data_IF_912059432027
#
_entry.id   IF_912059432027
#
_cell.length_a   1.000
_cell.length_b   1.000
_cell.length_c   1.000
_cell.angle_alpha   90.00
_cell.angle_beta   90.00
_cell.angle_gamma   90.00
#
_symmetry.space_group_name_H-M   'P 1'
#
loop_
_entity.id
_entity.type
_entity.pdbx_description
1 polymer ?
#
# COMPACT_ATOMS: atom_id res chain seq x y z
N UNK A 1 17.34 -12.60 14.51
CA UNK A 1 15.69 -12.94 15.51
C UNK A 1 15.30 -13.23 14.22
N UNK A 2 14.22 -14.84 13.87
CA UNK A 2 13.85 -15.02 13.40
C UNK A 2 12.14 -15.08 13.30
N UNK A 3 11.50 -13.88 13.07
CA UNK A 3 10.11 -13.65 13.06
C UNK A 3 9.28 -14.41 12.37
N UNK A 4 8.56 -15.27 12.90
CA UNK A 4 7.71 -15.92 12.06
C UNK A 4 6.55 -15.21 12.07
N UNK A 5 6.45 -15.20 10.87
CA UNK A 5 5.31 -14.39 10.22
C UNK A 5 4.26 -15.35 9.02
N UNK A 6 3.28 -15.84 9.71
CA UNK A 6 2.34 -16.12 8.02
C UNK A 6 2.04 -15.30 7.01
N UNK A 7 2.26 -15.79 6.17
CA UNK A 7 2.11 -14.27 4.75
C UNK A 7 0.13 -14.18 5.37
N UNK A 8 0.02 -12.65 5.12
CA UNK A 8 -0.71 -12.36 4.57
C UNK A 8 -1.88 -12.28 6.01
N UNK A 9 -1.30 -13.15 7.11
CA UNK A 9 -2.06 -13.06 8.45
C UNK A 9 -2.00 -11.68 9.18
N UNK A 10 -0.61 -10.43 8.93
CA UNK A 10 -0.83 -9.18 10.40
C UNK A 10 -0.26 -8.50 8.57
N UNK A 11 -0.71 -7.27 8.63
CA UNK A 11 -0.26 -6.15 7.88
C UNK A 11 -0.02 -4.81 9.22
N UNK A 12 1.33 -4.31 8.91
CA UNK A 12 1.69 -3.31 10.09
C UNK A 12 1.23 -2.03 9.52
N UNK A 13 1.01 -1.01 10.27
CA UNK A 13 0.44 0.20 9.49
C UNK A 13 0.61 1.56 10.45
N UNK A 14 1.27 2.72 10.01
CA UNK A 14 1.53 3.72 11.03
C UNK A 14 1.34 5.29 10.07
N UNK A 15 1.34 6.14 10.81
CA UNK A 15 1.93 7.70 10.00
C UNK A 15 3.30 7.69 10.09
N UNK A 16 4.28 8.32 9.36
CA UNK A 16 5.39 8.47 9.77
C UNK A 16 5.56 9.90 10.80
N UNK A 17 6.64 9.78 11.41
CA UNK A 17 6.15 10.70 12.35
C UNK A 17 6.66 12.34 12.15
N UNK A 18 7.50 12.27 11.08
CA UNK A 18 7.99 13.39 10.82
C UNK A 18 6.91 14.01 9.46
N UNK A 19 6.84 15.27 9.86
CA UNK A 19 5.74 15.58 8.24
C UNK A 19 6.73 16.18 7.49
N UNK A 20 6.13 16.09 6.10
CA UNK A 20 6.64 16.43 4.62
C UNK A 20 6.12 16.94 4.38
N UNK A 21 6.99 17.77 2.91
CA UNK A 21 5.98 18.92 2.30
C UNK A 21 5.84 18.88 1.16
N UNK A 22 5.03 19.24 0.56
CA UNK A 22 4.85 19.16 -1.26
C UNK A 22 4.70 20.67 -1.31
N UNK A 23 5.33 21.20 -2.47
CA UNK A 23 5.64 22.47 -2.98
C UNK A 23 4.37 22.71 -4.04
N UNK A 24 3.89 23.38 -4.11
CA UNK A 24 2.94 23.37 -4.94
C UNK A 24 3.57 24.55 -6.09
N UNK A 25 3.59 24.11 -7.29
CA UNK A 25 4.75 24.70 -8.54
C UNK A 25 3.63 25.97 -9.13
N UNK A 26 2.55 26.10 -9.15
CA UNK A 26 2.14 27.71 -9.34
C UNK A 26 1.96 28.56 -8.44
N UNK A 27 1.85 28.07 -7.20
CA UNK A 27 2.10 29.12 -6.20
C UNK A 27 3.15 29.73 -5.13
N UNK A 28 3.85 28.18 -5.16
CA UNK A 28 5.39 28.32 -4.18
C UNK A 28 4.72 28.08 -2.83
N UNK A 29 3.49 27.55 -2.52
CA UNK A 29 3.31 27.69 -1.11
C UNK A 29 3.67 25.90 -1.00
N UNK A 30 4.02 25.83 0.45
CA UNK A 30 4.18 24.86 1.26
C UNK A 30 3.41 23.81 1.50
N UNK A 31 3.17 22.83 1.34
CA UNK A 31 1.98 22.01 1.78
C UNK A 31 2.09 20.81 2.83
N UNK A 32 1.86 20.88 3.78
CA UNK A 32 2.25 19.82 4.96
C UNK A 32 1.73 18.31 4.08
N UNK A 33 2.37 17.46 4.12
CA UNK A 33 2.00 16.25 3.95
C UNK A 33 2.59 14.77 5.14
N UNK A 34 1.70 14.12 4.92
CA UNK A 34 1.68 13.16 5.99
C UNK A 34 2.02 11.92 5.03
N UNK A 35 2.58 11.02 5.66
CA UNK A 35 3.19 9.93 4.87
C UNK A 35 2.45 8.42 5.70
N UNK A 36 1.38 7.68 5.09
CA UNK A 36 1.08 6.53 5.45
C UNK A 36 1.74 5.32 4.90
N UNK A 37 2.26 4.29 5.95
CA UNK A 37 3.19 3.51 5.49
C UNK A 37 2.70 2.76 6.09
N UNK A 38 2.54 1.38 4.71
CA UNK A 38 1.74 -0.01 5.33
C UNK A 38 3.20 -0.95 4.92
N UNK A 39 3.17 -1.77 6.04
CA UNK A 39 4.55 -3.02 5.86
C UNK A 39 3.90 -4.56 6.15
N UNK A 40 4.03 -5.53 5.10
CA UNK A 40 3.73 -7.03 5.55
C UNK A 40 4.61 -7.92 6.17
N UNK A 41 5.10 -7.81 7.02
CA UNK A 41 6.51 -8.16 8.07
C UNK A 41 7.00 -9.57 7.45
N UNK A 42 5.60 -10.31 6.81
CA UNK A 42 6.38 -11.39 6.38
C UNK A 42 7.52 -11.32 5.03
N UNK A 43 7.07 -10.65 4.37
CA UNK A 43 7.85 -10.37 3.05
C UNK A 43 8.90 -8.93 3.26
N UNK A 44 8.13 -8.26 3.97
CA UNK A 44 9.12 -6.67 4.24
C UNK A 44 8.90 -6.11 2.88
N UNK A 45 7.44 -6.26 2.19
CA UNK A 45 7.25 -5.45 1.03
C UNK A 45 6.05 -4.31 2.03
N UNK A 46 6.78 -3.20 1.11
CA UNK A 46 6.08 -1.64 2.50
C UNK A 46 5.45 -1.57 0.99
N UNK A 47 3.97 -0.42 1.28
CA UNK A 47 3.61 0.62 0.81
C UNK A 47 3.52 1.86 1.71
N UNK A 48 4.00 3.16 0.16
CA UNK A 48 3.87 4.04 1.18
C UNK A 48 2.94 5.23 0.10
N UNK A 49 2.29 5.53 1.09
CA UNK A 49 1.69 7.01 0.27
C UNK A 49 1.45 8.09 1.09
N UNK A 50 1.37 9.51 0.54
CA UNK A 50 1.07 10.54 0.90
C UNK A 50 -0.20 11.31 1.15
N UNK A 51 -0.39 11.67 2.43
CA UNK A 51 -1.66 12.64 2.51
C UNK A 51 -1.42 13.86 2.87
N UNK A 52 -2.44 14.94 2.71
CA UNK A 52 -2.89 16.51 3.54
C UNK A 52 -3.71 16.41 4.88
N UNK A 53 -3.82 14.87 5.25
CA UNK A 53 -4.80 15.07 6.36
C UNK A 53 -4.20 13.69 6.73
N UNK A 54 -4.44 13.54 8.54
CA UNK A 54 -4.04 12.33 9.06
C UNK A 54 -5.78 12.22 9.68
N UNK A 55 -6.53 12.72 9.20
CA UNK A 55 -7.78 11.98 9.97
C UNK A 55 -8.03 10.91 9.38
N UNK A 56 -9.32 10.62 9.66
CA UNK A 56 -10.36 9.32 9.39
C UNK A 56 -10.72 8.68 8.29
N UNK A 57 -10.96 9.68 7.35
CA UNK A 57 -11.29 9.54 6.21
C UNK A 57 -9.89 9.07 5.25
N UNK A 58 -8.78 9.70 5.25
CA UNK A 58 -7.56 9.85 4.79
C UNK A 58 -7.08 8.32 5.55
N UNK A 59 -6.90 7.59 6.95
CA UNK A 59 -6.77 6.95 7.33
C UNK A 59 -7.67 5.79 6.17
N UNK A 60 -8.85 5.54 6.30
CA UNK A 60 -9.56 4.46 5.55
C UNK A 60 -8.96 4.43 3.82
N UNK A 61 -8.75 5.58 3.59
CA UNK A 61 -9.29 5.68 2.31
C UNK A 61 -7.25 5.01 1.93
N UNK A 62 -5.60 5.11 2.92
CA UNK A 62 -5.15 4.45 2.61
C UNK A 62 -4.91 3.09 2.86
N UNK A 63 -5.90 2.43 4.05
CA UNK A 63 -5.98 1.27 4.05
C UNK A 63 -6.48 0.43 2.27
N UNK A 64 -7.53 0.92 2.29
CA UNK A 64 -8.45 0.84 0.78
C UNK A 64 -7.36 1.00 -0.52
N UNK A 65 -6.70 1.74 -0.78
CA UNK A 65 -5.69 1.77 -1.56
C UNK A 65 -4.53 1.00 -1.47
N UNK A 66 -4.28 0.77 -0.40
CA UNK A 66 -2.86 -0.19 -0.08
C UNK A 66 -3.59 -1.41 -0.44
N UNK A 67 -4.47 -2.11 0.39
CA UNK A 67 -4.74 -3.22 -0.10
C UNK A 67 -5.23 -3.86 -1.96
N UNK A 68 -6.13 -2.72 -2.34
CA UNK A 68 -6.17 -2.60 -3.93
C UNK A 68 -4.70 -3.18 -4.28
N UNK A 69 -3.81 -2.37 -3.87
CA UNK A 69 -1.81 -2.08 -4.82
C UNK A 69 -2.06 -3.43 -4.34
N UNK A 70 -1.56 -4.10 -3.45
CA UNK A 70 -1.21 -5.17 -2.94
C UNK A 70 -1.85 -6.31 -3.51
N UNK A 71 -3.10 -6.20 -3.99
CA UNK A 71 -3.80 -7.30 -4.59
C UNK A 71 -3.42 -7.26 -6.14
N UNK A 72 -3.26 -6.08 -6.50
CA UNK A 72 -3.16 -5.74 -8.21
C UNK A 72 -2.00 -6.39 -8.45
N UNK A 73 -0.44 -6.54 -7.31
CA UNK A 73 0.70 -6.82 -7.44
C UNK A 73 0.31 -8.45 -7.05
N UNK A 74 -0.17 -8.87 -6.23
CA UNK A 74 -0.23 -10.21 -6.14
C UNK A 74 -0.80 -11.07 -8.01
N UNK A 75 -1.80 -10.57 -7.99
CA UNK A 75 -2.50 -10.67 -9.88
C UNK A 75 -1.40 -10.87 -10.68
N UNK A 76 -0.73 -9.74 -10.63
CA UNK A 76 0.37 -9.46 -11.84
C UNK A 76 1.82 -10.44 -11.59
N UNK A 77 1.80 -10.89 -10.68
CA UNK A 77 2.73 -11.82 -10.25
C UNK A 77 2.95 -12.96 -11.41
N UNK A 78 4.43 -12.59 -12.43
CA UNK A 78 4.00 -13.34 -13.57
C UNK A 78 3.97 -15.42 -13.72
N UNK A 79 4.50 -15.72 -12.50
CA UNK A 79 3.36 -17.00 -11.75
C UNK A 79 2.19 -17.38 -11.62
N UNK A 80 1.51 -16.41 -11.34
CA UNK A 80 -0.24 -16.23 -10.98
C UNK A 80 -0.55 -16.02 -12.30
N UNK A 81 0.23 -15.14 -13.11
CA UNK A 81 -0.46 -15.14 -14.44
C UNK A 81 -1.26 -16.42 -15.31
N UNK A 82 -0.05 -17.10 -15.58
CA UNK A 82 -0.45 -17.86 -16.27
C UNK A 82 -1.66 -19.16 -15.52
N UNK A 83 -1.55 -19.25 -13.78
CA UNK A 83 -2.91 -19.97 -13.55
C UNK A 83 -4.07 -19.27 -14.01
N UNK A 84 -4.07 -18.02 -13.72
CA UNK A 84 -5.18 -17.46 -13.81
C UNK A 84 -5.69 -16.98 -15.38
N UNK A 85 -4.90 -17.80 -16.49
CA UNK A 85 -4.71 -17.44 -17.40
C UNK A 85 -5.63 -18.74 -17.77
N UNK A 86 -5.04 -19.88 -17.06
CA UNK A 86 -6.00 -20.74 -17.38
C UNK A 86 -7.23 -21.22 -16.61
N UNK A 87 -7.49 -20.84 -15.43
CA UNK A 87 -8.78 -20.50 -14.84
C UNK A 87 -9.95 -20.03 -15.83
N UNK A 88 -9.39 -18.85 -16.35
CA UNK A 88 -10.36 -18.06 -17.10
C UNK A 88 -10.79 -18.88 -18.27
N UNK A 89 -9.68 -19.67 -19.51
CA UNK A 89 -10.07 -20.42 -20.57
C UNK A 89 -10.76 -21.51 -19.83
N UNK A 90 -11.50 -21.71 -18.85
CA UNK A 90 -12.58 -22.92 -18.60
C UNK A 90 -13.93 -22.06 -18.36
N UNK A 91 -14.11 -21.07 -18.39
CA UNK A 91 -15.21 -20.22 -18.52
C UNK A 91 -15.80 -19.74 -19.45
N UNK A 92 -16.02 -20.41 -20.12
CA UNK A 92 -15.88 -20.16 -21.98
C UNK A 92 -16.88 -21.09 -22.45
#
# INVERSE_FOLDING_TARGET
MHLNHKPGEVMQVDWAGDTAAVIDTDTGEIIPAYVFVATLPYSGYSYVEAFFSMNQDSWTTAHVECLQILWQRYTDHPVRQSENRRAKAWEG
#
